data_IF_483755577131
#
_entry.id   IF_483755577131
#
_cell.length_a   1.000
_cell.length_b   1.000
_cell.length_c   1.000
_cell.angle_alpha   90.00
_cell.angle_beta   90.00
_cell.angle_gamma   90.00
#
_symmetry.space_group_name_H-M   'P 1'
#
loop_
_entity.id
_entity.type
_entity.pdbx_description
1 polymer ?
#
# COMPACT_ATOMS: atom_id res chain seq x y z
N UNK A 1 -11.33 -9.46 -0.97
CA UNK A 1 -11.29 -8.59 -0.22
C UNK A 1 -10.21 -8.23 0.37
N UNK A 2 -8.79 -8.16 0.73
CA UNK A 2 -7.68 -8.12 0.75
C UNK A 2 -7.06 -6.80 0.12
N UNK A 3 -7.87 -7.16 -1.15
CA UNK A 3 -6.95 -6.58 -2.64
C UNK A 3 -7.74 -5.07 -2.82
N UNK A 4 -8.64 -5.26 -2.10
CA UNK A 4 -9.83 -3.78 -2.14
C UNK A 4 -8.69 -2.66 -0.67
N UNK A 5 -8.57 -3.06 0.43
CA UNK A 5 -8.03 -2.67 1.27
C UNK A 5 -6.68 -2.45 0.91
N UNK A 6 -5.81 -2.65 0.45
CA UNK A 6 -4.26 -2.76 -0.44
C UNK A 6 -4.28 -1.75 -1.52
N UNK A 7 -5.20 -2.12 -2.07
CA UNK A 7 -5.39 -0.76 -3.97
C UNK A 7 -5.82 0.72 -2.97
N UNK A 8 -6.57 0.49 -1.62
CA UNK A 8 -6.95 2.20 -1.44
C UNK A 8 -6.17 2.97 -1.27
N UNK A 9 -5.07 2.77 -0.29
CA UNK A 9 -4.26 3.82 -0.05
C UNK A 9 -2.97 3.98 -1.49
N UNK A 10 -2.88 3.03 -1.86
CA UNK A 10 -1.61 2.86 -3.49
C UNK A 10 -2.82 3.90 -4.23
N UNK A 11 -4.25 3.61 -4.75
CA UNK A 11 -5.23 4.76 -5.48
C UNK A 11 -4.96 6.24 -4.74
N UNK A 12 -4.97 5.69 -3.43
CA UNK A 12 -5.40 7.52 -3.00
C UNK A 12 -3.88 8.38 -2.64
N UNK A 13 -2.91 7.71 -2.84
CA UNK A 13 -1.80 8.25 -3.25
C UNK A 13 -1.13 8.79 -4.70
N UNK A 14 -1.80 7.66 -5.61
CA UNK A 14 -2.03 8.77 -6.81
C UNK A 14 -2.96 9.56 -7.49
N UNK A 15 -3.96 9.46 -6.63
CA UNK A 15 -5.05 11.04 -6.85
C UNK A 15 -4.02 11.99 -6.02
N UNK A 16 -3.43 11.79 -4.67
CA UNK A 16 -2.79 12.85 -4.35
C UNK A 16 -1.74 13.68 -5.18
N UNK A 17 -1.10 12.93 -5.92
CA UNK A 17 0.17 13.25 -6.05
C UNK A 17 -0.39 13.49 -7.55
N UNK A 18 -1.72 13.26 -8.12
CA UNK A 18 -2.24 13.90 -9.82
C UNK A 18 -2.91 15.06 -9.42
N UNK A 19 -3.76 15.21 -8.00
CA UNK A 19 -4.56 16.62 -7.43
C UNK A 19 -3.27 17.93 -7.00
N UNK A 20 -1.91 16.70 -6.72
CA UNK A 20 -1.37 17.96 -6.50
C UNK A 20 -0.29 18.44 -7.61
N UNK A 21 -0.07 17.67 -8.54
CA UNK A 21 0.65 18.17 -9.95
C UNK A 21 -0.53 19.26 -10.84
N UNK A 22 -1.73 18.70 -10.66
CA UNK A 22 -2.94 19.77 -11.69
C UNK A 22 -2.76 20.99 -10.59
N UNK A 23 -2.63 20.67 -9.98
CA UNK A 23 -2.95 22.28 -8.61
C UNK A 23 -1.28 23.03 -9.43
N UNK A 24 -0.17 22.79 -9.23
CA UNK A 24 0.81 23.29 -9.49
C UNK A 24 1.10 23.67 -11.06
N UNK A 25 -0.14 23.07 -11.77
CA UNK A 25 0.62 23.47 -13.49
C UNK A 25 -0.91 24.54 -13.79
N UNK A 26 -1.67 24.68 -13.00
CA UNK A 26 -2.91 24.97 -13.33
C UNK A 26 -2.69 26.63 -13.08
N UNK A 27 -2.29 27.74 -14.37
CA UNK A 27 -2.09 29.42 -14.02
C UNK A 27 -3.38 29.68 -13.61
N UNK A 28 -2.77 30.66 -12.59
CA UNK A 28 -4.17 31.19 -12.24
C UNK A 28 -5.13 30.60 -11.12
N UNK A 29 -4.69 29.30 -10.89
CA UNK A 29 -5.56 28.52 -9.21
C UNK A 29 -4.77 29.74 -8.08
N UNK A 30 -6.13 30.33 -7.42
CA UNK A 30 -5.61 30.10 -5.66
C UNK A 30 -5.21 29.06 -5.30
N UNK A 31 -4.46 28.57 -4.86
CA UNK A 31 -3.81 27.25 -4.23
C UNK A 31 -4.68 27.03 -3.65
N UNK A 32 -5.21 25.38 -3.91
CA UNK A 32 -6.72 25.12 -2.92
C UNK A 32 -6.70 24.99 -1.90
N UNK A 33 -5.01 25.16 -1.00
CA UNK A 33 -4.90 24.81 0.80
C UNK A 33 -5.37 25.98 1.05
N UNK A 34 -6.76 26.50 1.40
CA UNK A 34 -7.72 27.61 2.16
C UNK A 34 -7.09 26.54 3.34
N UNK A 35 -6.56 27.52 4.46
CA UNK A 35 -6.60 26.58 6.40
C UNK A 35 -7.27 25.55 6.27
N UNK A 36 -8.81 25.51 5.92
CA UNK A 36 -9.72 24.71 6.03
C UNK A 36 -9.78 23.36 4.88
N UNK A 37 -9.37 23.26 3.80
CA UNK A 37 -9.48 22.42 3.16
C UNK A 37 -8.33 22.03 3.32
N UNK A 38 -6.98 22.64 3.55
CA UNK A 38 -5.79 21.96 3.97
C UNK A 38 -5.50 20.84 5.17
N UNK A 39 -6.42 21.49 6.47
CA UNK A 39 -6.69 20.71 7.49
C UNK A 39 -7.09 19.28 7.58
N UNK A 40 -8.23 19.52 6.49
CA UNK A 40 -9.08 17.96 6.19
C UNK A 40 -8.15 17.48 5.37
N UNK A 41 -7.62 17.66 4.23
CA UNK A 41 -6.49 16.81 3.51
C UNK A 41 -5.58 16.37 4.23
N UNK A 42 -5.08 16.99 5.02
CA UNK A 42 -3.40 16.56 6.13
C UNK A 42 -4.46 15.23 7.56
N UNK A 43 -5.52 15.64 7.35
CA UNK A 43 -6.25 14.58 8.86
C UNK A 43 -6.28 13.16 7.85
N UNK A 44 -7.03 13.60 6.49
CA UNK A 44 -6.94 12.39 5.99
C UNK A 44 -6.22 11.48 5.13
N UNK A 45 -5.10 12.18 5.18
CA UNK A 45 -3.83 11.96 4.75
C UNK A 45 -2.85 10.87 6.19
N UNK A 46 -3.14 11.79 6.93
CA UNK A 46 -2.59 11.15 8.30
C UNK A 46 -3.23 9.70 8.44
N UNK A 47 -4.89 9.62 8.32
CA UNK A 47 -5.49 8.23 8.63
C UNK A 47 -5.19 7.22 7.55
N UNK A 48 -5.05 7.78 6.49
CA UNK A 48 -4.65 7.03 5.36
C UNK A 48 -2.89 6.17 5.35
N UNK A 49 -2.23 7.15 6.44
CA UNK A 49 -0.77 6.91 6.89
C UNK A 49 -0.52 5.65 8.15
N UNK A 50 -1.80 5.79 9.01
CA UNK A 50 -2.34 5.00 9.97
C UNK A 50 -2.71 3.48 9.60
N UNK A 51 -3.56 3.76 8.81
CA UNK A 51 -4.19 2.85 8.03
C UNK A 51 -2.94 1.99 7.37
N UNK A 52 -2.52 2.41 6.50
CA UNK A 52 -1.11 1.98 5.24
C UNK A 52 -0.21 0.77 6.88
N UNK A 53 0.26 1.65 8.06
CA UNK A 53 1.13 0.79 8.89
C UNK A 53 0.40 -0.03 9.61
N UNK A 54 -0.81 -0.18 9.67
CA UNK A 54 -1.94 -1.27 9.96
C UNK A 54 -1.95 -2.30 9.32
N UNK A 55 -1.83 -2.28 7.97
CA UNK A 55 -1.92 -3.16 6.94
C UNK A 55 -0.37 -3.60 6.90
N UNK A 56 0.64 -2.79 7.19
CA UNK A 56 2.32 -3.23 7.34
C UNK A 56 2.18 -4.34 8.21
N UNK A 57 1.86 -4.03 9.35
CA UNK A 57 1.93 -4.75 10.77
C UNK A 57 1.16 -6.41 10.56
N UNK A 58 0.23 -5.93 9.99
CA UNK A 58 -0.73 -7.34 9.68
C UNK A 58 -0.09 -8.41 8.39
N UNK A 59 0.52 -7.56 7.31
CA UNK A 59 1.19 -8.47 6.61
C UNK A 59 2.41 -9.23 7.05
N UNK A 60 3.16 -8.20 8.01
CA UNK A 60 4.31 -8.96 8.14
C UNK A 60 3.69 -10.34 9.68
N UNK A 61 2.48 -10.31 9.87
CA UNK A 61 2.24 -10.61 11.35
C UNK A 61 1.46 -11.83 10.44
N UNK A 62 1.01 -12.07 8.92
CA UNK A 62 0.58 -12.78 8.11
C UNK A 62 1.24 -13.49 7.78
N UNK A 63 2.89 -13.02 7.16
CA UNK A 63 4.04 -13.74 6.68
C UNK A 63 4.59 -14.24 7.64
N UNK A 64 4.46 -14.07 8.95
CA UNK A 64 5.31 -15.10 9.73
C UNK A 64 4.71 -15.92 10.03
N UNK A 65 3.64 -16.10 10.51
CA UNK A 65 2.13 -16.74 10.41
C UNK A 65 2.00 -18.04 9.33
N UNK A 66 2.33 -17.45 8.74
CA UNK A 66 1.89 -18.47 7.07
C UNK A 66 3.60 -19.18 7.14
N UNK A 67 3.07 -20.38 6.79
CA UNK A 67 4.20 -21.78 6.28
C UNK A 67 4.61 -21.58 5.24
N UNK A 68 3.71 -20.35 3.95
CA UNK A 68 3.98 -20.57 2.64
C UNK A 68 5.24 -20.10 2.09
N UNK A 69 6.07 -19.66 2.86
CA UNK A 69 7.54 -18.86 2.68
C UNK A 69 8.35 -19.61 3.36
N UNK A 70 9.79 -19.62 2.96
CA UNK A 70 10.66 -20.47 3.75
C UNK A 70 11.41 -19.43 4.05
N UNK A 71 11.90 -19.73 5.73
CA UNK A 71 12.75 -18.52 6.13
C UNK A 71 13.37 -17.93 5.77
N UNK A 72 14.48 -18.36 5.13
CA UNK A 72 15.11 -17.25 4.02
C UNK A 72 14.62 -16.11 3.53
N UNK A 73 13.38 -16.46 3.24
CA UNK A 73 12.85 -15.26 2.03
C UNK A 73 11.95 -14.57 2.69
N UNK A 74 11.43 -14.54 4.37
CA UNK A 74 10.78 -14.09 5.07
C UNK A 74 11.39 -12.32 5.36
N UNK A 75 12.89 -12.86 5.87
CA UNK A 75 13.60 -11.03 6.07
C UNK A 75 13.63 -10.52 4.25
N UNK A 76 13.83 -11.64 3.30
CA UNK A 76 13.77 -10.18 1.86
C UNK A 76 12.25 -9.52 1.75
N UNK A 77 11.18 -10.43 1.91
CA UNK A 77 9.99 -9.50 2.37
C UNK A 77 9.37 -8.86 3.04
N UNK A 78 10.18 -9.03 4.16
CA UNK A 78 9.96 -7.89 5.54
C UNK A 78 11.19 -6.38 4.82
N UNK A 79 11.67 -6.87 4.20
CA UNK A 79 12.24 -5.35 3.34
C UNK A 79 12.15 -4.84 2.42
N UNK A 80 10.84 -5.85 1.14
CA UNK A 80 10.45 -5.38 0.77
C UNK A 80 8.84 -4.17 1.03
N UNK A 81 8.56 -5.35 2.33
CA UNK A 81 7.55 -4.40 2.49
C UNK A 81 7.78 -3.13 3.19
N UNK A 82 9.10 -3.06 3.19
CA UNK A 82 10.39 -1.93 4.24
C UNK A 82 10.00 -0.42 2.87
N UNK A 83 10.72 -0.88 1.96
CA UNK A 83 11.35 -0.33 0.71
C UNK A 83 9.98 -0.26 0.00
N UNK A 84 9.19 -1.31 -0.39
CA UNK A 84 8.40 -1.34 -1.57
C UNK A 84 6.78 -0.79 -1.15
N UNK A 85 6.67 -0.76 0.22
CA UNK A 85 5.49 0.00 0.62
C UNK A 85 4.10 -1.05 0.50
N UNK A 86 3.06 -0.32 -0.12
CA UNK A 86 2.06 -1.20 -0.18
C UNK A 86 2.30 -1.59 -1.96
N UNK A 87 2.54 -1.24 -2.89
CA UNK A 87 3.50 -1.70 -3.94
C UNK A 87 3.92 -3.47 -3.20
N UNK A 88 4.77 -3.74 -2.42
CA UNK A 88 5.28 -5.17 -2.38
C UNK A 88 3.89 -5.55 -1.79
N UNK A 89 3.27 -5.47 -1.21
CA UNK A 89 1.95 -5.90 -0.24
C UNK A 89 1.42 -6.25 -1.66
N UNK A 90 1.21 -5.87 -3.08
CA UNK A 90 0.37 -6.33 -4.09
C UNK A 90 0.82 -7.54 -4.87
N UNK A 91 2.86 -7.39 -4.51
CA UNK A 91 3.68 -8.57 -5.45
C UNK A 91 3.59 -9.28 -4.03
N UNK A 92 3.43 -9.30 -3.21
CA UNK A 92 4.02 -10.63 -2.20
C UNK A 92 2.12 -11.00 -2.34
N UNK A 93 1.11 -10.74 -2.44
CA UNK A 93 -0.16 -11.38 -2.43
C UNK A 93 -0.14 -12.29 -3.75
N UNK A 94 0.49 -11.43 -5.18
CA UNK A 94 0.58 -12.34 -6.56
C UNK A 94 1.56 -13.18 -6.39
N UNK A 95 2.72 -13.64 -5.57
CA UNK A 95 3.69 -14.44 -5.86
C UNK A 95 3.44 -15.22 -4.71
N UNK A 96 3.51 -14.96 -3.48
CA UNK A 96 3.08 -16.18 -2.40
C UNK A 96 1.88 -16.54 -2.21
N UNK A 97 0.63 -16.01 -2.29
CA UNK A 97 -0.90 -16.60 -2.19
C UNK A 97 -1.41 -17.05 -3.64
N UNK A 98 -0.85 -16.56 -4.75
CA UNK A 98 -1.35 -17.32 -5.75
C UNK A 98 -0.58 -18.23 -6.28
N UNK A 99 0.54 -19.28 -5.90
CA UNK A 99 1.38 -20.16 -6.93
C UNK A 99 0.77 -21.30 -6.00
N UNK A 100 0.73 -21.05 -4.40
CA UNK A 100 0.12 -22.18 -3.90
C UNK A 100 -1.29 -22.77 -4.58
N UNK A 101 -2.11 -22.20 -5.45
CA UNK A 101 -3.15 -22.99 -5.94
C UNK A 101 -2.70 -23.33 -7.25
N UNK A 102 -1.53 -23.33 -7.86
CA UNK A 102 -0.84 -23.88 -9.18
C UNK A 102 0.09 -25.84 -8.75
N UNK A 103 0.64 -25.39 -7.80
CA UNK A 103 1.77 -26.34 -7.25
C UNK A 103 0.86 -27.52 -6.53
N UNK A 104 -0.20 -27.92 -6.56
CA UNK A 104 -0.74 -29.07 -6.27
C UNK A 104 -1.60 -29.76 -7.64
N UNK A 105 -1.43 -29.27 -8.98
CA UNK A 105 -2.19 -29.81 -9.66
C UNK A 105 -0.97 -30.96 -10.39
N UNK A 106 0.34 -30.76 -10.14
CA UNK A 106 1.42 -31.88 -10.90
C UNK A 106 1.85 -32.29 -10.16
N UNK A 107 1.38 -33.42 -9.32
CA UNK A 107 2.26 -34.33 -8.91
C UNK A 107 1.53 -35.12 -8.62
#
# INVERSE_FOLDING_TARGET
MFLIATALPVLYVVAFIAFMMLSILSPGSEMPFTQENFGLMFVAHLLVMVWSLGLLVFYIVHLFRSRATPDSYKALWAILFFFGGPCAMLVYWFLCIWPDAESKTVA
#
